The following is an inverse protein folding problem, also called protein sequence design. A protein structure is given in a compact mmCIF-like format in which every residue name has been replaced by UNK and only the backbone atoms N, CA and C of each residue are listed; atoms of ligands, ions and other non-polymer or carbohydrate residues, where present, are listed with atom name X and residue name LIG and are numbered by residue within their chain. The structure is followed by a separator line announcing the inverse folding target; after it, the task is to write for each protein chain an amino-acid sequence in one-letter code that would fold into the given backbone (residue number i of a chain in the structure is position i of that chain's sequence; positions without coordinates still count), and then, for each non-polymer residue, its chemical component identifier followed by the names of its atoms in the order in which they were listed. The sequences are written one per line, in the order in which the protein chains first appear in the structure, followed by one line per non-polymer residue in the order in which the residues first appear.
data_IF_679438933537
#
_entry.id   IF_679438933537
#
_cell.length_a   1.000
_cell.length_b   1.000
_cell.length_c   1.000
_cell.angle_alpha   90.00
_cell.angle_beta   90.00
_cell.angle_gamma   90.00
#
_symmetry.space_group_name_H-M   'P 1'
#
loop_
_entity.id
_entity.type
_entity.pdbx_description
1 polymer ?
#
# COMPACT_ATOMS: atom_id res chain seq x y z
N UNK A 1 -41.42 -6.57 -15.56
CA UNK A 1 -40.24 -6.47 -16.02
C UNK A 1 -39.29 -5.58 -15.11
N UNK A 2 -39.95 -5.16 -13.92
CA UNK A 2 -38.76 -4.15 -13.21
C UNK A 2 -37.86 -5.03 -12.22
N UNK A 3 -37.59 -5.98 -12.13
CA UNK A 3 -37.08 -6.84 -11.31
C UNK A 3 -35.22 -7.08 -11.78
N UNK A 4 -35.46 -7.26 -13.41
CA UNK A 4 -34.13 -7.49 -14.38
C UNK A 4 -33.39 -6.04 -13.92
N UNK A 5 -33.80 -5.00 -13.63
CA UNK A 5 -33.42 -3.66 -13.70
C UNK A 5 -32.61 -3.47 -12.68
N UNK A 6 -32.91 -3.98 -11.61
CA UNK A 6 -32.06 -3.82 -10.19
C UNK A 6 -30.99 -4.57 -9.97
N UNK A 7 -30.87 -5.90 -10.81
CA UNK A 7 -29.63 -6.78 -10.54
C UNK A 7 -28.75 -6.19 -11.55
N UNK A 8 -28.90 -5.48 -12.90
CA UNK A 8 -28.10 -4.93 -13.50
C UNK A 8 -27.50 -3.53 -13.09
N UNK A 9 -28.20 -2.83 -11.96
CA UNK A 9 -27.45 -1.54 -11.84
C UNK A 9 -26.90 -2.19 -9.98
N UNK A 10 -27.36 -3.12 -9.33
CA UNK A 10 -26.42 -3.67 -8.45
C UNK A 10 -24.46 -4.18 -8.47
N UNK A 11 -24.88 -4.99 -9.82
CA UNK A 11 -23.68 -5.39 -10.89
C UNK A 11 -22.90 -4.01 -11.19
N UNK A 12 -23.64 -3.14 -11.47
CA UNK A 12 -23.12 -1.99 -11.92
C UNK A 12 -22.11 -0.95 -11.18
N UNK A 13 -22.99 -1.06 -9.95
CA UNK A 13 -22.22 -0.49 -8.55
C UNK A 13 -21.14 -1.26 -8.16
N UNK A 14 -21.14 -2.32 -7.80
CA UNK A 14 -20.10 -3.20 -8.11
C UNK A 14 -18.89 -3.36 -8.60
N UNK A 15 -19.21 -3.16 -10.55
CA UNK A 15 -17.86 -3.23 -11.18
C UNK A 15 -17.61 -1.46 -10.86
N UNK A 16 -18.38 -0.56 -10.77
CA UNK A 16 -18.24 0.89 -10.33
C UNK A 16 -16.89 1.24 -9.29
N UNK A 17 -17.09 -0.20 -8.13
CA UNK A 17 -16.27 0.41 -6.98
C UNK A 17 -15.03 -0.54 -7.64
N UNK A 18 -14.97 -1.10 -8.67
CA UNK A 18 -14.02 -2.59 -8.89
C UNK A 18 -12.63 -1.22 -9.23
N UNK A 19 -12.73 -0.17 -9.10
CA UNK A 19 -11.90 0.97 -10.26
C UNK A 19 -10.54 1.02 -10.16
N UNK A 20 -10.28 0.06 -9.16
CA UNK A 20 -8.48 -0.78 -8.97
C UNK A 20 -8.29 -2.49 -8.48
N UNK A 21 -8.58 -3.08 -10.04
CA UNK A 21 -8.72 -4.51 -10.05
C UNK A 21 -7.72 -4.91 -9.10
N UNK A 22 -6.23 -4.58 -9.48
CA UNK A 22 -5.35 -5.11 -8.81
C UNK A 22 -5.04 -4.99 -7.34
N UNK A 23 -5.68 -4.29 -6.66
CA UNK A 23 -5.81 -3.94 -5.28
C UNK A 23 -7.00 -4.93 -5.24
N UNK A 24 -8.15 -5.20 -5.71
CA UNK A 24 -9.13 -6.24 -5.78
C UNK A 24 -8.44 -7.34 -5.57
N UNK A 25 -8.17 -7.69 -6.36
CA UNK A 25 -7.22 -8.95 -6.30
C UNK A 25 -6.21 -9.47 -5.50
N UNK A 26 -5.32 -8.40 -4.74
CA UNK A 26 -4.83 -8.98 -3.58
C UNK A 26 -5.41 -9.14 -2.37
N UNK A 27 -6.88 -8.20 -2.28
CA UNK A 27 -7.62 -8.69 -1.28
C UNK A 27 -7.65 -10.32 -1.12
N UNK A 28 -8.85 -10.26 -2.47
CA UNK A 28 -9.74 -11.15 -2.93
C UNK A 28 -8.31 -12.32 -2.70
N UNK A 29 -7.51 -12.25 -2.95
CA UNK A 29 -6.45 -13.54 -2.87
C UNK A 29 -5.93 -13.65 -1.10
N UNK A 30 -5.90 -12.70 -0.22
CA UNK A 30 -5.61 -12.82 1.38
C UNK A 30 -6.88 -12.75 1.98
N UNK A 31 -7.94 -12.89 1.40
CA UNK A 31 -9.18 -13.24 1.73
C UNK A 31 -9.34 -14.93 1.78
N UNK A 32 -9.09 -15.49 0.84
CA UNK A 32 -8.61 -16.60 0.03
C UNK A 32 -7.80 -17.89 0.78
N UNK A 33 -6.45 -16.98 0.86
CA UNK A 33 -5.70 -17.24 1.74
C UNK A 33 -6.14 -17.47 3.16
N UNK A 34 -6.55 -16.84 4.13
CA UNK A 34 -7.36 -16.85 5.03
C UNK A 34 -8.12 -17.88 4.69
N UNK A 35 -9.14 -18.04 4.11
CA UNK A 35 -10.02 -19.28 4.30
C UNK A 35 -9.16 -20.43 3.97
N UNK A 36 -8.46 -20.60 3.09
CA UNK A 36 -7.64 -21.78 2.88
C UNK A 36 -7.08 -22.30 4.69
N UNK A 37 -6.47 -21.22 4.86
CA UNK A 37 -5.81 -21.74 6.53
C UNK A 37 -6.34 -21.93 7.48
N UNK A 38 -7.92 -21.60 7.71
CA UNK A 38 -8.78 -22.04 8.26
C UNK A 38 -9.03 -23.32 8.40
N UNK A 39 -9.20 -23.71 6.65
CA UNK A 39 -9.98 -25.09 6.61
C UNK A 39 -9.26 -26.29 6.33
N UNK A 40 -7.58 -25.75 6.39
CA UNK A 40 -6.50 -26.72 6.22
C UNK A 40 -5.68 -26.38 7.22
N UNK A 41 -5.42 -25.63 7.89
CA UNK A 41 -3.78 -25.13 8.51
C UNK A 41 -3.98 -25.34 10.21
N UNK A 42 -3.56 -25.62 11.05
CA UNK A 42 -3.56 -25.54 12.34
C UNK A 42 -2.77 -24.28 12.76
N UNK A 43 -2.31 -23.81 12.67
CA UNK A 43 -1.70 -22.52 12.65
C UNK A 43 -2.53 -20.94 13.59
N UNK A 44 -2.38 -20.55 14.99
CA UNK A 44 -2.99 -19.84 15.29
C UNK A 44 -3.64 -18.75 14.63
N UNK A 45 -4.46 -17.66 15.25
CA UNK A 45 -5.45 -17.14 14.26
C UNK A 45 -4.64 -15.54 13.76
N UNK A 46 -3.69 -15.59 14.59
CA UNK A 46 -2.99 -14.32 14.43
C UNK A 46 -1.58 -14.79 13.30
N UNK A 47 -0.90 -15.72 13.50
CA UNK A 47 -0.34 -16.20 12.27
C UNK A 47 -1.01 -16.55 10.49
N UNK A 48 -2.33 -17.07 11.02
CA UNK A 48 -3.44 -17.16 9.48
C UNK A 48 -3.49 -15.47 9.70
N UNK A 49 -3.65 -14.61 9.77
CA UNK A 49 -4.00 -13.08 9.55
C UNK A 49 -2.59 -12.66 9.14
N UNK A 50 -1.43 -12.73 9.58
CA UNK A 50 -0.04 -12.31 9.03
C UNK A 50 0.02 -13.03 7.62
N UNK A 51 -0.32 -14.09 7.68
CA UNK A 51 0.42 -15.07 6.19
C UNK A 51 -0.77 -14.55 4.79
N UNK A 52 -2.32 -14.28 5.36
CA UNK A 52 -3.23 -13.80 4.40
C UNK A 52 -2.76 -12.83 4.11
N UNK A 53 -2.63 -11.23 4.87
CA UNK A 53 -1.83 -10.72 5.03
C UNK A 53 -0.90 -10.29 3.70
N UNK A 54 -0.01 -11.10 3.75
CA UNK A 54 1.31 -11.39 3.16
C UNK A 54 1.62 -11.73 1.61
N UNK A 55 0.36 -12.54 1.58
CA UNK A 55 0.01 -13.40 0.46
C UNK A 55 -0.92 -11.96 -0.69
N UNK A 56 -1.87 -11.49 0.37
CA UNK A 56 -2.34 -10.16 -0.63
C UNK A 56 -1.73 -9.54 -0.63
N UNK A 57 -0.92 -8.77 -0.51
CA UNK A 57 0.05 -7.77 -0.22
C UNK A 57 0.88 -8.05 -1.45
N UNK A 58 1.86 -9.12 -1.32
CA UNK A 58 2.70 -9.59 -2.80
C UNK A 58 1.87 -9.85 -3.67
N UNK A 59 0.59 -10.44 -4.09
CA UNK A 59 0.00 -10.48 -5.21
C UNK A 59 -0.09 -9.10 -5.59
N UNK A 60 -0.61 -8.16 -4.97
CA UNK A 60 -0.79 -6.93 -5.47
C UNK A 60 0.44 -6.32 -6.18
N UNK A 61 1.48 -6.26 -5.05
CA UNK A 61 2.77 -5.97 -5.23
C UNK A 61 3.32 -6.59 -6.89
N UNK A 62 3.01 -7.56 -7.09
CA UNK A 62 3.35 -8.53 -8.69
C UNK A 62 2.74 -7.38 -9.51
N UNK A 63 1.15 -8.08 -9.05
CA UNK A 63 0.25 -6.65 -10.17
C UNK A 63 0.36 -5.11 -10.07
N UNK A 64 1.12 -4.60 -9.21
CA UNK A 64 1.52 -3.33 -9.81
C UNK A 64 2.81 -3.24 -10.24
N UNK A 65 3.84 -3.86 -10.26
CA UNK A 65 5.23 -4.44 -10.48
C UNK A 65 4.86 -4.47 -12.25
N UNK A 66 3.86 -4.69 -12.89
CA UNK A 66 3.59 -4.61 -14.36
C UNK A 66 2.91 -3.45 -14.81
N UNK A 67 3.16 -2.24 -14.03
CA UNK A 67 2.76 -0.57 -14.08
C UNK A 67 4.03 -0.20 -14.39
N UNK A 68 5.55 -0.32 -14.23
CA UNK A 68 6.65 0.20 -14.38
C UNK A 68 6.73 0.90 -15.72
N UNK A 69 6.32 0.06 -16.36
CA UNK A 69 6.55 0.20 -17.96
C UNK A 69 5.57 0.95 -18.94
N UNK A 70 4.52 1.79 -18.30
CA UNK A 70 3.17 2.35 -18.58
C UNK A 70 3.76 3.69 -18.93
N UNK A 71 3.25 4.25 -20.19
CA UNK A 71 3.56 5.29 -20.82
C UNK A 71 3.06 6.54 -19.98
N UNK A 72 3.73 7.87 -20.13
CA UNK A 72 2.75 8.50 -19.33
C UNK A 72 1.87 9.28 -20.10
N UNK A 73 1.10 9.19 -21.29
CA UNK A 73 0.20 9.56 -21.60
C UNK A 73 -0.85 8.12 -21.30
N UNK A 74 -0.63 6.85 -20.80
CA UNK A 74 -1.55 6.13 -20.15
C UNK A 74 -1.57 6.20 -18.84
N UNK A 75 -0.59 6.69 -18.37
CA UNK A 75 -0.73 7.52 -16.24
C UNK A 75 -1.86 8.07 -16.71
N UNK A 76 -1.84 9.35 -17.28
CA UNK A 76 -2.46 10.52 -17.18
C UNK A 76 -4.71 10.37 -17.76
N UNK A 77 -4.50 9.03 -18.85
CA UNK A 77 -5.75 8.46 -18.90
C UNK A 77 -5.82 7.93 -18.05
N UNK A 78 -5.38 6.77 -16.90
CA UNK A 78 -5.86 6.18 -15.79
C UNK A 78 -6.00 7.26 -14.78
N UNK A 79 -5.43 8.05 -14.69
CA UNK A 79 -5.48 9.47 -13.46
C UNK A 79 -6.97 9.66 -13.81
N UNK A 80 -7.75 10.35 -15.06
CA UNK A 80 -8.79 11.04 -15.45
C UNK A 80 -9.90 10.18 -15.26
N UNK A 81 -10.16 8.67 -15.51
CA UNK A 81 -10.79 7.74 -14.50
C UNK A 81 -10.91 7.03 -13.60
N UNK A 82 -9.78 7.72 -12.39
CA UNK A 82 -9.97 6.69 -10.73
C UNK A 82 -9.95 8.26 -9.96
N UNK A 83 -10.40 8.72 -10.44
CA UNK A 83 -10.61 10.18 -8.82
C UNK A 83 -11.31 9.89 -7.77
N UNK A 84 -12.12 9.05 -7.98
CA UNK A 84 -13.00 8.69 -6.86
C UNK A 84 -12.51 7.54 -6.12
N UNK A 85 -12.23 7.89 -4.87
CA UNK A 85 -11.93 6.75 -3.57
C UNK A 85 -10.36 6.84 -3.86
N UNK A 86 -9.27 7.56 -4.06
CA UNK A 86 -8.02 7.48 -3.45
C UNK A 86 -8.03 7.31 -2.49
N UNK A 87 -8.09 8.28 -1.09
CA UNK A 87 -7.99 8.82 -0.20
C UNK A 87 -8.49 7.14 0.86
N UNK A 88 -9.66 6.46 0.27
CA UNK A 88 -10.22 5.36 0.66
C UNK A 88 -9.54 4.50 0.96
N UNK A 89 -9.09 4.33 -0.28
CA UNK A 89 -8.00 3.08 -0.14
C UNK A 89 -6.47 3.44 0.29
N UNK A 90 -6.05 4.72 0.50
CA UNK A 90 -5.01 4.94 1.31
C UNK A 90 -5.69 4.69 2.78
N UNK A 91 -6.62 4.95 3.26
CA UNK A 91 -6.96 4.84 4.46
C UNK A 91 -7.16 3.47 4.87
N UNK A 92 -7.36 2.57 3.91
CA UNK A 92 -7.40 1.16 3.86
C UNK A 92 -6.27 0.55 4.07
N UNK A 93 -5.32 0.95 2.91
CA UNK A 93 -4.10 0.41 3.32
C UNK A 93 -3.56 0.66 4.24
N UNK A 94 -3.71 1.97 4.93
CA UNK A 94 -2.49 2.38 6.49
C UNK A 94 -3.30 1.46 7.82
N UNK A 95 -4.62 1.78 7.66
CA UNK A 95 -5.37 0.73 9.08
C UNK A 95 -5.09 -0.93 8.38
N UNK A 96 -5.31 -1.61 7.50
CA UNK A 96 -4.45 -2.63 7.14
C UNK A 96 -2.82 -3.20 7.62
N UNK A 97 -2.03 -1.97 7.43
CA UNK A 97 -1.00 -2.10 7.86
C UNK A 97 -1.02 -1.81 9.17
N UNK A 98 -1.47 -1.09 9.60
CA UNK A 98 -1.31 -0.85 11.14
C UNK A 98 -1.91 -2.14 12.03
N UNK A 99 -2.53 -2.67 11.31
CA UNK A 99 -3.54 -4.03 11.81
C UNK A 99 -2.71 -5.05 11.87
N UNK A 100 -1.43 -5.15 10.48
CA UNK A 100 -0.43 -5.98 10.32
C UNK A 100 0.66 -5.86 12.24
N UNK A 101 0.88 -4.64 11.85
CA UNK A 101 1.93 -4.28 12.86
C UNK A 101 1.78 -4.69 14.58
N UNK A 102 -0.09 -4.26 15.00
CA UNK A 102 -0.57 -4.97 16.27
C UNK A 102 -0.69 -6.61 16.38
N UNK A 103 -0.54 -7.14 14.97
CA UNK A 103 -1.11 -8.78 15.10
C UNK A 103 0.72 -9.30 15.10
N UNK A 104 1.32 -8.69 14.54
CA UNK A 104 3.02 -9.22 14.79
C UNK A 104 3.32 -8.22 16.18
N UNK A 105 3.16 -7.80 16.97
CA UNK A 105 3.55 -7.07 18.23
C UNK A 105 2.86 -8.46 19.74
N UNK A 106 1.45 -8.96 18.89
CA UNK A 106 0.74 -9.78 19.51
C UNK A 106 1.12 -10.92 19.37
N UNK A 107 2.66 -11.73 18.24
CA UNK A 107 3.08 -12.90 17.97
C UNK A 107 4.73 -12.56 19.48
N UNK A 108 5.30 -11.47 19.20
CA UNK A 108 6.93 -11.25 19.83
C UNK A 108 6.72 -12.03 21.18
N UNK A 109 5.65 -11.93 22.29
CA UNK A 109 5.67 -13.11 23.43
C UNK A 109 6.19 -14.47 23.52
N UNK A 110 5.77 -15.40 22.15
CA UNK A 110 5.62 -16.90 21.49
C UNK A 110 6.88 -16.70 20.85
N UNK A 111 7.46 -15.89 20.23
CA UNK A 111 8.77 -15.71 20.02
C UNK A 111 9.83 -16.19 21.13
N UNK A 112 9.57 -15.84 22.29
CA UNK A 112 10.25 -15.90 23.44
C UNK A 112 10.26 -17.43 23.93
N UNK A 113 9.44 -18.16 23.52
CA UNK A 113 8.90 -19.50 24.55
C UNK A 113 9.17 -20.63 22.94
N UNK A 114 9.51 -19.88 22.47
CA UNK A 114 9.36 -21.09 20.94
C UNK A 114 11.07 -21.82 21.27
N UNK A 115 10.91 -23.11 20.57
CA UNK A 115 12.31 -23.69 20.13
C UNK A 115 12.94 -22.99 19.36
N UNK A 116 14.20 -23.33 18.85
CA UNK A 116 15.21 -22.92 18.13
C UNK A 116 14.81 -22.41 16.60
N UNK A 117 14.09 -23.95 16.03
CA UNK A 117 13.45 -24.06 14.59
C UNK A 117 12.09 -22.94 14.47
N UNK A 118 11.41 -22.88 15.53
CA UNK A 118 10.56 -21.83 15.52
C UNK A 118 10.57 -20.70 15.55
N UNK A 119 11.51 -20.32 16.30
CA UNK A 119 12.12 -19.01 16.68
C UNK A 119 12.56 -18.35 15.42
N UNK A 120 13.40 -18.78 14.47
CA UNK A 120 14.11 -18.73 13.39
C UNK A 120 12.46 -17.95 12.14
N UNK A 121 12.15 -19.37 11.94
CA UNK A 121 10.71 -19.27 10.73
C UNK A 121 9.74 -17.73 11.67
N UNK A 122 9.58 -18.07 12.76
CA UNK A 122 8.81 -16.57 13.21
C UNK A 122 9.47 -15.38 13.18
N UNK A 123 10.65 -15.00 13.47
CA UNK A 123 11.22 -13.59 13.17
C UNK A 123 11.82 -13.41 11.72
N UNK A 124 11.63 -14.28 11.14
CA UNK A 124 11.43 -14.41 9.46
C UNK A 124 10.33 -13.85 8.87
N UNK A 125 9.09 -14.71 9.51
CA UNK A 125 8.00 -13.87 9.03
C UNK A 125 7.53 -12.48 9.61
N UNK A 126 7.70 -12.33 10.64
CA UNK A 126 7.74 -10.71 11.13
C UNK A 126 8.31 -9.79 10.27
N UNK A 127 9.65 -10.27 9.89
CA UNK A 127 10.67 -9.22 9.33
C UNK A 127 9.86 -9.20 7.93
N UNK A 128 9.93 -10.19 6.97
CA UNK A 128 8.96 -10.69 5.97
C UNK A 128 7.38 -9.43 5.65
N UNK A 129 7.19 -9.89 6.89
CA UNK A 129 6.02 -8.88 6.78
C UNK A 129 5.96 -7.15 6.98
N UNK A 130 6.84 -7.07 8.05
CA UNK A 130 7.38 -5.50 7.97
C UNK A 130 7.81 -4.94 6.63
N UNK A 131 8.55 -5.31 6.07
CA UNK A 131 9.14 -5.45 4.59
C UNK A 131 8.26 -5.03 3.36
N UNK A 132 7.51 -6.27 3.61
CA UNK A 132 6.26 -6.49 2.57
C UNK A 132 5.25 -5.25 2.76
N UNK A 133 4.83 -4.60 4.10
CA UNK A 133 3.86 -4.21 4.44
C UNK A 133 4.31 -2.30 4.56
N UNK A 134 5.68 -2.21 4.64
CA UNK A 134 6.68 -0.87 4.11
C UNK A 134 6.47 -0.82 2.97
N UNK A 135 7.11 -1.40 2.18
CA UNK A 135 7.25 -1.38 1.13
C UNK A 135 5.90 -1.01 -0.09
N UNK A 136 4.49 -1.87 -0.04
CA UNK A 136 3.55 -1.82 -0.03
C UNK A 136 3.00 -0.34 0.13
N UNK A 137 2.93 0.31 1.29
CA UNK A 137 2.52 1.54 1.81
C UNK A 137 3.38 2.64 0.54
N UNK A 138 4.65 2.86 0.34
CA UNK A 138 5.26 3.66 -0.43
C UNK A 138 4.90 3.43 -1.54
N UNK A 139 4.76 2.37 -2.39
CA UNK A 139 4.18 2.27 -3.35
C UNK A 139 2.68 2.44 -4.09
N UNK A 140 2.00 2.35 -2.58
CA UNK A 140 0.26 3.11 -2.42
C UNK A 140 0.36 4.56 -2.78
N UNK A 141 1.30 5.57 -2.24
CA UNK A 141 1.70 6.87 -2.15
C UNK A 141 2.38 7.23 -3.46
N UNK A 142 3.53 6.60 -3.91
CA UNK A 142 3.63 6.37 -5.36
C UNK A 142 2.88 6.61 -6.49
N UNK A 143 1.91 5.82 -6.44
CA UNK A 143 0.66 5.81 -7.18
C UNK A 143 -0.15 6.92 -7.06
N UNK A 144 -0.40 7.73 -5.48
CA UNK A 144 -1.56 8.88 -5.41
C UNK A 144 -0.76 9.68 -5.63
N UNK A 145 0.92 10.00 -5.54
CA UNK A 145 1.60 10.90 -6.45
C UNK A 145 1.21 11.26 -7.73
N UNK A 146 1.42 10.05 -8.58
CA UNK A 146 1.44 9.88 -10.13
C UNK A 146 -0.18 10.47 -10.67
N UNK A 147 -1.31 9.62 -9.75
CA UNK A 147 -2.49 10.14 -10.04
C UNK A 147 -2.62 11.71 -9.69
N UNK A 148 -2.46 12.20 -8.52
CA UNK A 148 -2.24 13.44 -8.47
C UNK A 148 -1.83 14.31 -9.46
N UNK A 149 -0.43 14.10 -9.74
CA UNK A 149 0.09 14.61 -10.98
C UNK A 149 -0.32 14.78 -12.14
N UNK A 150 -0.71 13.82 -12.52
CA UNK A 150 -1.41 13.28 -14.17
C UNK A 150 -2.94 14.15 -13.85
N UNK A 151 -3.21 14.30 -13.04
CA UNK A 151 -5.12 14.40 -12.82
C UNK A 151 -5.11 15.41 -13.54
N UNK A 152 -6.46 16.12 -14.51
CA UNK A 152 -6.71 17.36 -15.22
C UNK A 152 -7.45 18.21 -13.81
N UNK A 153 -6.53 19.95 -13.70
CA UNK A 153 -6.81 20.56 -12.95
C UNK A 153 -8.53 21.23 -13.41
N UNK A 154 -9.42 21.48 -12.48
CA UNK A 154 -10.90 21.78 -12.67
C UNK A 154 -10.81 23.28 -13.08
N UNK A 155 -9.46 24.03 -13.20
CA UNK A 155 -9.22 25.29 -12.80
C UNK A 155 -8.26 25.63 -14.23
N UNK A 156 -7.58 24.71 -14.36
CA UNK A 156 -6.37 25.17 -15.89
C UNK A 156 -7.19 23.98 -17.06
N UNK A 157 -8.04 24.91 -18.15
CA UNK A 157 -8.17 24.35 -19.44
C UNK A 157 -7.46 23.07 -19.68
N UNK A 158 -7.88 21.94 -19.16
CA UNK A 158 -7.38 20.65 -19.55
C UNK A 158 -5.94 20.38 -19.48
N UNK A 159 -5.40 20.65 -18.23
CA UNK A 159 -3.72 20.89 -18.27
C UNK A 159 -3.48 20.02 -17.12
N UNK A 160 -2.57 19.00 -16.61
CA UNK A 160 -2.12 18.42 -15.41
C UNK A 160 -2.08 19.22 -14.69
N UNK A 161 -2.66 18.72 -13.26
CA UNK A 161 -2.20 19.84 -11.84
C UNK A 161 -0.78 19.72 -11.57
N UNK A 162 0.29 18.80 -11.93
CA UNK A 162 2.00 18.90 -11.88
C UNK A 162 2.06 18.47 -10.58
N UNK A 163 2.31 20.01 -10.19
CA UNK A 163 2.80 20.43 -8.66
C UNK A 163 3.99 19.44 -8.01
N UNK A 164 5.10 18.77 -8.69
CA UNK A 164 5.88 18.25 -8.33
C UNK A 164 7.11 18.56 -9.78
N UNK A 165 8.44 19.04 -9.57
CA UNK A 165 9.23 19.30 -10.58
C UNK A 165 9.94 18.47 -10.65
N UNK A 166 10.48 17.80 -11.22
CA UNK A 166 11.20 16.39 -11.51
C UNK A 166 12.50 17.10 -12.27
N UNK A 167 13.45 17.21 -12.13
CA UNK A 167 14.59 17.59 -12.73
C UNK A 167 14.89 17.05 -14.23
N UNK A 168 15.09 17.70 -15.25
CA UNK A 168 14.87 17.12 -16.75
C UNK A 168 13.77 17.85 -17.24
N UNK A 169 13.59 17.41 -18.61
CA UNK A 169 12.45 17.34 -19.63
C UNK A 169 11.76 16.51 -19.90
N UNK A 170 12.13 15.01 -19.29
CA UNK A 170 11.10 14.27 -19.47
C UNK A 170 9.58 13.92 -18.59
N UNK A 171 9.07 13.74 -19.04
CA UNK A 171 7.70 13.41 -18.50
C UNK A 171 8.31 12.33 -17.53
N UNK A 172 7.42 12.50 -16.50
CA UNK A 172 8.08 11.40 -15.28
C UNK A 172 6.96 10.07 -15.37
N UNK A 173 7.59 8.70 -15.34
CA UNK A 173 6.78 7.63 -15.15
C UNK A 173 6.56 7.12 -13.60
N UNK A 174 6.53 6.30 -13.73
CA UNK A 174 5.66 5.69 -12.15
C UNK A 174 7.28 5.60 -11.10
N UNK A 175 8.37 4.68 -12.17
CA UNK A 175 10.21 4.80 -11.29
C UNK A 175 10.06 6.08 -10.46
N UNK A 176 9.77 7.45 -11.20
CA UNK A 176 10.09 8.66 -11.15
C UNK A 176 9.51 9.22 -9.53
N UNK A 177 8.05 8.60 -9.66
CA UNK A 177 7.17 8.95 -8.39
C UNK A 177 7.70 7.84 -7.40
N UNK A 178 7.89 6.58 -7.67
CA UNK A 178 8.55 5.33 -6.59
C UNK A 178 9.70 6.29 -6.06
N UNK A 179 10.57 6.62 -6.66
CA UNK A 179 11.93 7.34 -5.94
C UNK A 179 11.15 8.36 -5.11
N UNK A 180 10.68 8.95 -5.74
CA UNK A 180 9.92 10.32 -4.69
C UNK A 180 9.69 9.91 -3.12
N UNK A 181 8.40 8.78 -3.11
CA UNK A 181 7.86 8.28 -2.68
C UNK A 181 8.58 7.48 -1.62
N UNK A 182 9.58 6.57 -2.18
CA UNK A 182 10.39 5.81 -1.02
C UNK A 182 11.58 6.06 -0.50
N UNK A 183 12.02 7.62 -1.16
CA UNK A 183 12.68 8.23 -0.30
C UNK A 183 11.92 9.30 0.65
N UNK A 184 10.80 9.67 0.55
CA UNK A 184 10.21 10.10 1.72
C UNK A 184 10.17 9.14 2.80
N UNK A 185 9.50 7.59 2.46
CA UNK A 185 9.76 6.79 3.09
C UNK A 185 11.13 6.21 4.25
N UNK A 186 12.08 6.53 3.55
CA UNK A 186 12.89 6.30 4.48
C UNK A 186 14.03 6.77 5.11
N UNK A 187 13.83 8.34 4.62
CA UNK A 187 14.24 9.20 5.29
C UNK A 187 13.38 10.60 5.79
N UNK A 188 11.99 10.23 5.94
CA UNK A 188 11.14 11.58 5.86
C UNK A 188 11.01 13.22 5.84
N UNK A 189 11.75 12.70 4.76
CA UNK A 189 12.09 14.44 3.45
C UNK A 189 11.80 14.14 2.23
N UNK A 190 11.37 15.25 2.07
CA UNK A 190 11.33 14.94 0.49
C UNK A 190 12.91 15.31 0.05
N UNK A 191 12.75 14.76 -1.43
CA UNK A 191 13.78 14.64 -2.31
C UNK A 191 14.29 15.81 -3.09
N UNK A 192 15.74 15.55 -3.78
CA UNK A 192 15.38 16.46 -5.06
C UNK A 192 14.62 17.28 -5.78
N UNK A 193 13.37 16.20 -6.23
CA UNK A 193 12.09 16.43 -6.30
C UNK A 193 11.41 18.22 -5.66
N UNK A 194 11.24 19.15 -6.48
CA UNK A 194 10.61 20.36 -5.76
C UNK A 194 9.02 20.39 -5.25
N UNK A 195 8.12 20.13 -4.25
CA UNK A 195 7.11 20.34 -4.13
C UNK A 195 6.28 21.70 -4.33
N UNK A 196 5.76 21.89 -5.81
CA UNK A 196 5.18 22.90 -6.25
C UNK A 196 3.58 23.94 -5.63
N UNK A 197 3.20 22.30 -5.91
CA UNK A 197 1.58 22.62 -5.34
C UNK A 197 1.33 22.47 -3.82
N UNK A 198 -0.03 23.22 -3.31
CA UNK A 198 -0.03 22.96 -1.72
C UNK A 198 -0.80 21.78 -1.81
N UNK A 199 -1.86 21.73 -2.47
CA UNK A 199 -2.21 20.21 -1.86
C UNK A 199 -0.86 18.90 -1.68
N UNK A 200 0.00 19.04 -3.43
CA UNK A 200 0.95 18.29 -2.90
C UNK A 200 2.12 18.16 -1.48
N UNK A 201 1.93 19.50 -1.75
CA UNK A 201 2.84 19.78 0.23
C UNK A 201 1.84 18.87 0.86
N UNK A 202 0.74 19.02 1.34
CA UNK A 202 -0.24 18.00 2.23
C UNK A 202 0.01 17.10 2.22
N UNK A 203 0.14 16.31 1.16
CA UNK A 203 -0.08 14.98 0.74
C UNK A 203 1.03 14.38 1.48
N UNK A 204 2.53 15.00 0.72
CA UNK A 204 3.87 15.00 1.45
C UNK A 204 3.94 14.58 2.99
N UNK A 205 3.47 15.79 3.57
CA UNK A 205 3.88 15.65 5.11
C UNK A 205 2.84 14.77 5.49
N UNK A 206 1.37 14.28 4.98
CA UNK A 206 0.70 13.40 5.60
C UNK A 206 1.96 12.12 5.17
N UNK A 207 2.28 11.96 4.14
CA UNK A 207 3.06 10.58 3.68
C UNK A 207 4.37 10.57 4.88
N UNK A 208 4.87 11.85 5.24
CA UNK A 208 5.93 11.91 6.08
C UNK A 208 5.84 11.50 7.60
N UNK A 209 4.88 11.91 7.80
CA UNK A 209 4.14 12.07 9.38
C UNK A 209 3.73 9.96 9.45
N UNK A 210 3.25 9.82 8.55
CA UNK A 210 2.88 8.48 8.74
C UNK A 210 3.72 7.43 8.79
N UNK A 211 4.87 7.50 7.59
CA UNK A 211 6.43 7.14 7.42
C UNK A 211 6.77 7.16 8.86
N UNK A 212 6.59 8.42 9.32
CA UNK A 212 7.51 8.35 10.86
C UNK A 212 7.30 7.31 11.83
N UNK A 213 5.62 7.39 11.99
CA UNK A 213 5.30 6.91 13.34
C UNK A 213 5.16 5.22 13.06
N UNK A 214 4.99 4.82 11.24
CA UNK A 214 5.09 3.30 11.03
C UNK A 214 6.76 2.91 11.48
N UNK A 215 7.62 4.08 10.81
CA UNK A 215 9.06 3.12 11.43
C UNK A 215 9.54 3.30 12.85
N UNK A 216 8.67 4.02 13.60
CA UNK A 216 8.96 4.29 15.01
C UNK A 216 8.04 2.87 14.94
N UNK A 217 6.54 2.82 15.38
CA UNK A 217 6.78 1.23 15.47
C UNK A 217 7.60 0.44 15.14
N UNK A 218 8.14 -0.41 14.02
CA UNK A 218 9.17 -1.02 14.05
C UNK A 218 9.83 -1.19 14.75
N UNK A 219 10.50 0.16 15.24
CA UNK A 219 11.33 0.32 16.10
C UNK A 219 11.57 -0.18 17.17
N UNK A 220 10.25 0.14 17.59
CA UNK A 220 10.12 -0.34 19.16
C UNK A 220 9.57 -1.88 19.08
N UNK A 221 8.93 -2.39 17.71
CA UNK A 221 8.67 -4.03 17.78
C UNK A 221 10.45 -4.54 17.98
N UNK A 222 11.17 -4.29 16.82
CA UNK A 222 12.17 -4.75 16.82
C UNK A 222 13.30 -4.85 18.37
N UNK A 223 13.17 -3.38 19.02
CA UNK A 223 13.63 -3.60 20.52
C UNK A 223 13.08 -4.38 21.38
N UNK A 224 11.64 -4.75 21.25
CA UNK A 224 10.95 -5.74 22.00
C UNK A 224 11.48 -6.97 22.13
N UNK A 225 11.39 -7.16 20.49
CA UNK A 225 12.25 -8.87 20.21
C UNK A 225 13.53 -8.94 20.47
N UNK A 226 14.47 -8.28 20.19
CA UNK A 226 15.91 -7.90 20.35
C UNK A 226 15.82 -8.38 22.06
N UNK A 227 15.19 -7.89 22.98
CA UNK A 227 15.30 -7.29 24.30
C UNK A 227 14.46 -8.27 24.89
N UNK A 228 13.74 -9.65 24.11
CA UNK A 228 13.62 -10.71 24.92
C UNK A 228 13.90 -11.87 23.92
N UNK A 229 15.45 -11.67 23.49
CA UNK A 229 15.78 -13.05 23.10
C UNK A 229 17.61 -13.25 23.65
N UNK A 230 17.78 -11.62 25.02
CA UNK A 230 18.73 -11.79 25.36
C UNK A 230 18.61 -12.04 27.43
#
# INVERSE_FOLDING_TARGET
MAEGQRDHAGARILWLRLRRPRLAAGVAGGILAYALLLMFGDAPGRIRFILAWDVGVFLAMVLLAGLRNTSPETMKRIADRQDAGKWAVLLLTLLAATASLIAIGGEVPFVRSATEVEKLWRIALIAGTIILSWTFIHTIFALHYAHDYYSTSPTASGKARKGLAFPGDAMPNYMDFAYFSFTIGMTFQVSDIQVTDPNMRRLALTHGIISFFYATGILALTINMVAGLI
#
